data_IF_673996522739
#
_entry.id   IF_673996522739
#
_cell.length_a   1.000
_cell.length_b   1.000
_cell.length_c   1.000
_cell.angle_alpha   90.00
_cell.angle_beta   90.00
_cell.angle_gamma   90.00
#
_symmetry.space_group_name_H-M   'P 1'
#
loop_
_entity.id
_entity.type
_entity.pdbx_description
1 polymer ?
#
# COMPACT_ATOMS: atom_id res chain seq x y z
N UNK A 1 -19.94 -5.58 8.76
CA UNK A 1 -18.67 -5.57 7.66
C UNK A 1 -18.83 -5.97 6.44
N UNK A 2 -19.52 -7.00 6.04
CA UNK A 2 -19.63 -7.97 4.45
C UNK A 2 -20.18 -7.31 3.60
N UNK A 3 -20.79 -5.80 3.46
CA UNK A 3 -21.33 -5.46 2.71
C UNK A 3 -20.97 -4.30 1.94
N UNK A 4 -19.48 -3.57 2.47
CA UNK A 4 -19.11 -2.06 1.67
C UNK A 4 -18.14 -3.38 1.04
N UNK A 5 -17.74 -2.22 -0.63
CA UNK A 5 -16.94 -2.77 -1.45
C UNK A 5 -15.94 -3.11 -1.12
N UNK A 6 -15.44 -1.87 -0.52
CA UNK A 6 -14.14 -1.88 0.22
C UNK A 6 -14.06 -2.28 1.47
N UNK A 7 -14.78 -2.66 2.29
CA UNK A 7 -14.79 -3.69 3.36
C UNK A 7 -13.56 -4.54 3.45
N UNK A 8 -12.08 -4.49 4.17
CA UNK A 8 -11.28 -5.31 4.33
C UNK A 8 -12.22 -6.58 5.12
N UNK A 9 -12.90 -7.18 4.40
CA UNK A 9 -13.10 -8.95 4.75
C UNK A 9 -12.39 -9.60 3.88
N UNK A 10 -11.95 -10.78 4.05
CA UNK A 10 -11.35 -11.76 3.33
C UNK A 10 -12.02 -12.18 2.52
N UNK A 11 -11.25 -12.56 1.61
CA UNK A 11 -11.85 -13.33 0.01
C UNK A 11 -12.18 -12.09 -0.96
N UNK A 12 -11.19 -11.31 -1.90
CA UNK A 12 -11.33 -10.93 -3.08
C UNK A 12 -12.28 -9.46 -2.75
N UNK A 13 -11.58 -8.12 -2.50
CA UNK A 13 -11.74 -7.21 -4.02
C UNK A 13 -10.21 -6.97 -3.37
N UNK A 14 -9.54 -6.46 -4.76
CA UNK A 14 -8.12 -5.89 -5.13
C UNK A 14 -8.37 -4.45 -5.33
N UNK A 15 -7.52 -3.73 -4.49
CA UNK A 15 -7.48 -2.54 -4.80
C UNK A 15 -7.28 -2.12 -6.08
N UNK A 16 -8.23 -1.02 -7.17
CA UNK A 16 -8.36 -0.49 -7.99
C UNK A 16 -7.74 0.50 -8.16
N UNK A 17 -7.13 0.55 -9.13
CA UNK A 17 -5.91 1.49 -9.76
C UNK A 17 -5.87 3.14 -9.55
N UNK A 18 -7.53 3.57 -9.08
CA UNK A 18 -7.42 5.07 -9.03
C UNK A 18 -7.42 5.17 -7.64
N UNK A 19 -7.86 4.15 -6.90
CA UNK A 19 -7.37 3.87 -4.85
C UNK A 19 -6.20 4.33 -4.95
N UNK A 20 -5.48 3.15 -5.82
CA UNK A 20 -3.65 3.21 -4.84
C UNK A 20 -3.15 4.41 -5.96
N UNK A 21 -3.33 5.15 -6.97
CA UNK A 21 -3.33 6.51 -7.73
C UNK A 21 -3.41 7.95 -6.60
N UNK A 22 -4.61 7.67 -5.99
CA UNK A 22 -4.88 8.55 -4.94
C UNK A 22 -4.18 8.39 -3.61
N UNK A 23 -3.90 7.93 -2.79
CA UNK A 23 -3.34 7.40 -1.70
C UNK A 23 -1.70 7.44 -2.06
N UNK A 24 -0.98 7.07 -3.06
CA UNK A 24 0.24 7.10 -3.68
C UNK A 24 0.71 8.79 -3.83
N UNK A 25 -0.54 9.48 -4.79
CA UNK A 25 -0.03 11.05 -5.05
C UNK A 25 0.00 11.72 -3.95
N UNK A 26 -0.41 11.41 -2.68
CA UNK A 26 -0.29 12.27 -1.55
C UNK A 26 1.49 11.91 -0.46
N UNK A 27 1.90 11.30 -1.13
CA UNK A 27 2.89 9.99 -0.68
C UNK A 27 4.55 11.30 -0.79
N UNK A 28 4.65 12.23 -1.59
CA UNK A 28 5.61 13.18 -1.94
C UNK A 28 5.00 14.50 -1.39
N UNK A 29 4.13 14.52 -0.38
CA UNK A 29 3.37 15.86 0.70
C UNK A 29 3.32 15.29 1.66
N UNK A 30 4.38 14.96 2.32
CA UNK A 30 3.99 14.23 4.04
C UNK A 30 3.95 15.31 4.87
N UNK A 31 3.09 15.48 5.86
CA UNK A 31 2.82 16.50 6.30
C UNK A 31 2.85 16.48 8.10
N UNK A 32 3.79 16.39 8.89
CA UNK A 32 3.88 17.00 9.89
C UNK A 32 2.53 17.76 10.33
N UNK A 33 1.74 16.82 11.75
CA UNK A 33 0.69 17.42 12.35
C UNK A 33 0.82 17.01 14.08
N UNK A 34 0.40 17.53 14.71
CA UNK A 34 0.07 17.34 16.36
C UNK A 34 -0.92 17.19 16.12
N UNK A 35 -2.42 17.53 15.73
CA UNK A 35 -3.93 17.20 15.85
C UNK A 35 -4.36 16.60 14.51
N UNK A 36 -5.27 16.10 14.53
CA UNK A 36 -5.98 15.47 13.11
C UNK A 36 -6.39 16.46 12.37
N UNK A 37 -6.76 17.76 12.96
CA UNK A 37 -7.35 18.98 12.38
C UNK A 37 -6.43 19.78 11.91
N UNK A 38 -5.23 19.85 11.69
CA UNK A 38 -4.19 20.62 11.16
C UNK A 38 -4.31 20.60 10.29
N UNK A 39 -4.61 19.83 9.20
CA UNK A 39 -5.25 19.66 8.10
C UNK A 39 -6.54 19.96 7.77
N UNK A 40 -7.05 20.84 6.78
CA UNK A 40 -8.43 20.93 6.88
C UNK A 40 -9.05 20.60 5.35
N UNK A 41 -10.08 19.65 5.24
CA UNK A 41 -10.88 19.41 4.10
C UNK A 41 -10.14 18.55 2.84
N UNK A 42 -10.02 19.73 1.72
CA UNK A 42 -9.10 19.31 0.44
C UNK A 42 -7.34 19.30 0.87
N UNK A 43 -7.19 19.77 2.11
CA UNK A 43 -5.22 19.44 2.23
C UNK A 43 -5.65 18.30 1.79
N UNK A 44 -6.30 17.08 3.06
CA UNK A 44 -5.74 16.16 2.98
C UNK A 44 -6.34 15.21 1.28
N UNK A 45 -6.58 15.76 0.18
CA UNK A 45 -6.39 15.20 -0.51
C UNK A 45 -5.29 15.35 -1.36
N UNK A 46 -3.91 15.47 -0.95
CA UNK A 46 -2.62 16.18 -1.48
C UNK A 46 -1.61 15.58 0.03
N UNK A 47 -1.89 15.53 0.87
CA UNK A 47 -0.69 15.34 1.80
C UNK A 47 -1.28 14.16 2.83
N UNK A 48 -0.44 13.44 3.13
CA UNK A 48 0.04 12.04 3.98
C UNK A 48 0.06 12.76 5.29
N UNK A 49 -0.54 12.48 6.60
CA UNK A 49 0.02 12.94 7.94
C UNK A 49 -0.67 11.45 8.22
N UNK A 50 -0.09 11.53 9.77
CA UNK A 50 -0.82 10.85 11.05
C UNK A 50 -0.43 11.84 12.28
N UNK A 51 -1.67 12.27 12.82
CA UNK A 51 -1.63 13.12 13.61
C UNK A 51 -0.66 12.99 15.21
N UNK A 52 -0.03 13.40 15.33
CA UNK A 52 1.01 13.48 16.80
C UNK A 52 2.72 12.65 16.31
N UNK A 53 2.71 12.48 14.67
CA UNK A 53 3.94 11.77 13.98
C UNK A 53 4.67 12.77 12.96
N UNK A 54 5.39 13.60 14.19
CA UNK A 54 5.55 14.69 14.01
C UNK A 54 7.52 14.88 13.17
N UNK A 55 7.73 13.77 13.42
CA UNK A 55 9.36 13.08 12.59
C UNK A 55 8.87 12.39 11.40
N UNK A 56 10.20 13.11 10.20
CA UNK A 56 9.97 12.83 9.31
C UNK A 56 10.01 11.29 8.20
N UNK A 57 11.20 10.05 9.27
CA UNK A 57 11.32 9.06 9.20
C UNK A 57 10.63 8.12 9.81
N UNK A 58 9.21 8.94 10.80
CA UNK A 58 8.21 7.59 11.20
C UNK A 58 7.24 8.65 10.55
N UNK A 59 6.91 9.19 9.74
CA UNK A 59 5.73 9.56 8.98
C UNK A 59 6.01 8.54 7.69
N UNK A 60 7.32 8.66 7.15
CA UNK A 60 7.39 8.07 5.64
C UNK A 60 7.59 6.33 6.00
N UNK A 61 7.66 5.78 7.44
CA UNK A 61 7.71 4.15 7.56
C UNK A 61 5.84 4.36 7.96
N UNK A 62 5.31 5.10 8.53
CA UNK A 62 3.91 4.73 8.65
C UNK A 62 3.30 4.71 7.51
N UNK A 63 3.87 5.94 5.97
CA UNK A 63 3.38 5.76 4.76
C UNK A 63 3.62 4.52 3.91
N UNK A 64 4.60 3.75 3.90
CA UNK A 64 4.69 2.65 3.45
C UNK A 64 4.25 1.73 4.25
N UNK A 65 3.95 1.58 5.16
CA UNK A 65 3.30 0.68 5.69
C UNK A 65 1.69 0.20 5.39
N UNK A 66 0.89 1.93 5.16
CA UNK A 66 -0.12 2.01 5.04
C UNK A 66 -0.56 1.99 3.58
N UNK A 67 0.58 2.28 2.80
CA UNK A 67 0.62 1.84 1.26
C UNK A 67 0.68 0.71 0.95
N UNK A 68 1.20 -0.55 1.75
CA UNK A 68 1.36 -1.74 1.60
C UNK A 68 0.14 -2.23 1.99
N UNK A 69 -0.43 -2.08 2.83
CA UNK A 69 -1.87 -2.25 3.32
C UNK A 69 -2.94 -2.02 2.28
N UNK A 70 -2.91 -1.05 1.78
CA UNK A 70 -3.75 -0.76 1.01
C UNK A 70 -3.83 -1.29 -0.65
N UNK A 71 -2.18 -1.02 -1.24
CA UNK A 71 -1.71 -1.48 -2.48
C UNK A 71 -1.61 -3.56 -2.52
N UNK A 72 -1.50 -4.03 -1.57
CA UNK A 72 -1.40 -5.41 -1.58
C UNK A 72 -2.26 -5.94 -1.02
N UNK A 73 -3.64 -5.38 -0.20
CA UNK A 73 -4.77 -6.42 0.37
C UNK A 73 -4.81 -6.24 1.90
N UNK A 74 -3.54 -5.95 2.55
CA UNK A 74 -3.21 -6.70 3.71
C UNK A 74 -4.18 -6.03 4.68
N UNK A 75 -4.76 -7.41 5.30
CA UNK A 75 -5.31 -7.17 6.72
C UNK A 75 -4.74 -5.92 7.97
N UNK A 76 -5.61 -6.17 9.16
CA UNK A 76 -5.65 -5.29 10.27
C UNK A 76 -4.60 -5.87 11.08
N UNK A 77 -4.00 -6.73 11.30
CA UNK A 77 -3.19 -7.73 12.06
C UNK A 77 -1.87 -7.41 11.66
N UNK A 78 -1.74 -7.39 10.04
CA UNK A 78 -0.34 -7.68 9.58
C UNK A 78 0.42 -6.23 9.72
N UNK A 79 -0.68 -5.19 9.63
CA UNK A 79 -0.10 -3.81 9.59
C UNK A 79 -0.18 -3.27 11.07
N UNK A 80 -0.98 -3.72 12.11
CA UNK A 80 -0.59 -3.59 13.45
C UNK A 80 1.20 -3.98 13.52
N UNK A 81 1.04 -5.16 13.28
CA UNK A 81 2.30 -6.01 13.68
C UNK A 81 3.48 -4.64 12.77
N UNK A 82 3.43 -4.13 11.29
CA UNK A 82 4.71 -3.31 10.88
C UNK A 82 4.04 -1.66 12.08
N UNK A 83 3.04 -1.38 12.55
CA UNK A 83 2.99 -0.44 13.17
C UNK A 83 3.99 -0.42 14.41
N UNK A 84 4.02 -1.59 15.66
CA UNK A 84 4.24 -1.69 16.48
C UNK A 84 5.87 -1.73 16.23
N UNK A 85 6.56 -2.43 15.02
CA UNK A 85 7.88 -2.10 14.65
C UNK A 85 8.16 -0.67 14.41
N UNK A 86 6.97 -0.21 13.49
CA UNK A 86 7.99 1.47 13.19
C UNK A 86 7.68 2.19 14.56
N UNK A 87 6.67 2.01 15.61
CA UNK A 87 6.91 2.95 17.00
C UNK A 87 8.60 2.69 17.32
N UNK A 88 8.46 1.18 18.08
CA UNK A 88 9.42 0.74 18.37
C UNK A 88 10.92 1.44 17.98
N UNK A 89 11.12 1.60 16.61
CA UNK A 89 12.42 2.02 15.51
C UNK A 89 12.47 3.62 15.42
N UNK A 90 11.22 3.82 16.16
CA UNK A 90 11.78 5.62 16.02
C UNK A 90 11.47 6.05 17.27
N UNK A 91 11.07 5.38 18.43
CA UNK A 91 11.09 5.63 19.46
C UNK A 91 9.57 6.62 19.92
N UNK A 92 8.57 6.43 19.31
CA UNK A 92 7.77 7.36 19.51
C UNK A 92 6.60 6.79 20.47
N UNK A 93 6.65 7.43 21.03
CA UNK A 93 6.04 8.21 22.65
C UNK A 93 4.85 9.22 22.82
N UNK A 94 4.25 9.07 23.40
CA UNK A 94 3.72 10.18 23.98
C UNK A 94 2.48 10.34 23.06
N UNK A 95 1.83 9.59 22.33
CA UNK A 95 0.74 9.19 21.05
C UNK A 95 -0.40 8.38 21.89
N UNK A 96 -1.60 8.80 20.82
CA UNK A 96 -2.56 9.10 21.94
C UNK A 96 -3.29 7.85 21.66
N UNK A 97 -3.36 7.10 22.85
CA UNK A 97 -3.83 5.18 23.15
C UNK A 97 -2.52 4.56 23.29
N UNK A 98 -1.85 4.69 23.64
CA UNK A 98 -0.30 4.20 23.98
C UNK A 98 -0.41 3.45 25.18
N UNK A 99 0.37 2.55 25.56
CA UNK A 99 -0.23 1.93 26.74
C UNK A 99 -1.14 1.49 27.34
N UNK A 100 -1.84 0.79 26.94
CA UNK A 100 -3.60 0.37 26.43
C UNK A 100 -3.75 -0.55 25.37
N UNK A 101 -4.21 -2.24 25.90
CA UNK A 101 -4.47 -2.56 24.50
C UNK A 101 -5.72 -1.74 23.81
N UNK A 102 -6.32 -1.40 24.49
CA UNK A 102 -7.94 -0.50 23.51
C UNK A 102 -7.23 0.50 22.60
N UNK A 103 -6.22 1.04 23.83
CA UNK A 103 -6.26 2.26 22.85
C UNK A 103 -5.21 2.24 21.76
N UNK A 104 -3.97 1.40 21.82
CA UNK A 104 -3.60 1.18 20.47
C UNK A 104 -3.83 0.37 19.57
N UNK A 105 -5.13 -0.38 20.17
CA UNK A 105 -6.19 -1.05 18.58
C UNK A 105 -6.50 -0.26 17.92
N UNK A 106 -7.36 1.16 19.25
CA UNK A 106 -7.96 2.19 17.99
C UNK A 106 -7.47 2.59 17.30
N UNK A 107 -6.30 3.32 17.74
CA UNK A 107 -5.31 3.71 16.85
C UNK A 107 -4.65 3.07 15.70
N UNK A 108 -3.84 2.18 15.49
CA UNK A 108 -3.91 1.77 14.36
C UNK A 108 -4.45 1.09 13.43
N UNK A 109 -5.77 0.55 14.19
CA UNK A 109 -7.42 1.03 13.37
C UNK A 109 -7.92 1.99 12.68
N UNK A 110 -7.43 3.15 13.59
CA UNK A 110 -8.27 4.57 12.73
C UNK A 110 -7.47 4.65 12.21
N UNK A 111 -5.96 4.23 11.86
CA UNK A 111 -4.86 5.05 10.85
C UNK A 111 -4.96 4.20 9.32
N UNK A 112 -5.26 3.08 9.71
CA UNK A 112 -5.84 2.22 8.29
C UNK A 112 -6.36 2.21 7.56
N UNK A 113 -8.01 2.24 8.78
CA UNK A 113 -8.77 2.43 7.84
C UNK A 113 -9.61 3.89 7.29
N UNK A 114 -9.30 5.07 7.93
CA UNK A 114 -9.30 6.14 7.97
C UNK A 114 -8.29 6.30 6.43
N UNK A 115 -7.25 5.96 6.36
CA UNK A 115 -6.56 6.35 4.88
C UNK A 115 -7.18 5.32 3.82
N UNK A 116 -7.19 3.79 3.76
CA UNK A 116 -8.04 3.30 3.37
C UNK A 116 -9.25 3.78 2.66
N UNK A 117 -10.49 3.96 3.44
CA UNK A 117 -11.94 4.17 2.93
C UNK A 117 -11.71 5.78 2.25
N UNK A 118 -10.77 6.44 2.30
CA UNK A 118 -10.85 8.19 1.69
C UNK A 118 -10.35 7.85 0.67
N UNK A 119 -8.80 7.11 0.72
CA UNK A 119 -8.69 6.74 -0.45
C UNK A 119 -9.60 5.57 -1.72
N UNK A 120 -10.18 5.06 -1.55
CA UNK A 120 -11.01 4.09 -1.57
C UNK A 120 -12.40 5.23 -2.43
N UNK A 121 -12.79 6.18 -1.76
CA UNK A 121 -13.91 6.94 -1.80
C UNK A 121 -13.25 8.04 -3.31
N UNK A 122 -11.68 8.97 -2.69
CA UNK A 122 -11.46 9.41 -3.72
C UNK A 122 -11.21 8.15 -5.07
N UNK A 123 -10.78 7.22 -5.20
CA UNK A 123 -11.14 6.82 -6.45
C UNK A 123 -12.06 6.57 -6.79
N UNK A 124 -12.99 6.20 -6.14
CA UNK A 124 -14.16 5.69 -6.77
C UNK A 124 -15.09 7.20 -7.21
N UNK A 125 -15.18 8.38 -7.30
CA UNK A 125 -15.13 9.76 -7.18
C UNK A 125 -14.69 9.60 -8.71
N UNK A 126 -13.47 9.60 -9.00
CA UNK A 126 -12.15 9.69 -10.68
C UNK A 126 -13.26 8.76 -11.16
N UNK A 127 -13.52 7.99 -11.04
CA UNK A 127 -14.91 6.79 -11.87
C UNK A 127 -15.84 7.05 -11.85
N UNK A 128 -15.98 7.84 -11.23
CA UNK A 128 -17.40 7.97 -10.83
C UNK A 128 -17.64 9.45 -12.24
N UNK A 129 -17.08 10.33 -11.90
CA UNK A 129 -17.11 11.54 -13.29
C UNK A 129 -16.11 11.32 -14.40
N UNK A 130 -15.11 10.42 -14.35
CA UNK A 130 -14.98 9.90 -15.95
C UNK A 130 -15.87 9.18 -16.57
N UNK A 131 -16.72 8.23 -15.60
CA UNK A 131 -17.92 7.46 -16.35
C UNK A 131 -18.97 8.21 -16.54
N UNK A 132 -18.91 9.34 -16.28
CA UNK A 132 -20.24 10.89 -16.51
C UNK A 132 -21.70 9.77 -16.40
N UNK A 133 -21.85 9.31 -15.04
CA UNK A 133 -23.02 9.08 -14.91
C UNK A 133 -24.25 9.82 -14.41
N UNK A 134 -25.18 10.20 -14.96
CA UNK A 134 -26.29 11.19 -15.09
C UNK A 134 -26.85 11.06 -13.68
N UNK A 135 -26.88 9.79 -12.76
CA UNK A 135 -27.42 9.72 -11.16
C UNK A 135 -27.00 8.89 -10.65
N UNK A 136 -25.87 9.97 -9.20
CA UNK A 136 -25.48 9.00 -8.51
C UNK A 136 -26.29 8.38 -6.67
N UNK A 137 -25.82 7.76 -6.42
CA UNK A 137 -27.13 6.77 -5.58
C UNK A 137 -26.37 6.59 -4.16
N UNK A 138 -26.55 7.29 -3.12
CA UNK A 138 -25.77 7.43 -2.01
C UNK A 138 -26.14 6.07 -1.43
N UNK A 139 -25.42 5.27 -0.75
CA UNK A 139 -25.09 3.61 0.04
C UNK A 139 -24.20 3.69 1.44
N UNK A 140 -25.77 3.38 2.56
CA UNK A 140 -24.69 3.50 3.36
C UNK A 140 -24.32 1.94 3.63
N UNK A 141 -23.04 1.38 4.38
CA UNK A 141 -22.46 0.35 4.32
C UNK A 141 -22.88 -0.10 5.64
N UNK A 142 -22.21 -1.33 5.70
CA UNK A 142 -22.43 -2.49 7.04
C UNK A 142 -21.75 -1.74 8.56
N UNK A 143 -22.20 -0.42 8.88
CA UNK A 143 -21.88 0.15 10.20
C UNK A 143 -22.65 -0.55 11.07
N UNK A 144 -22.08 -1.13 12.38
CA UNK A 144 -22.55 -1.70 13.30
C UNK A 144 -23.77 -0.85 13.95
N UNK A 145 -23.53 0.60 14.16
CA UNK A 145 -23.88 1.68 14.94
C UNK A 145 -23.63 3.28 13.46
N UNK A 146 -25.23 2.76 12.73
CA UNK A 146 -24.81 3.84 11.89
C UNK A 146 -25.58 5.45 12.34
N UNK A 147 -25.39 5.82 11.77
CA UNK A 147 -25.67 7.49 12.37
C UNK A 147 -26.65 7.91 11.65
N UNK A 148 -28.10 8.28 12.10
CA UNK A 148 -29.86 8.28 11.40
C UNK A 148 -29.69 8.99 10.46
N UNK A 149 -28.91 10.08 10.53
CA UNK A 149 -28.83 11.04 9.09
C UNK A 149 -27.86 10.18 7.78
N UNK A 150 -27.58 9.01 8.10
CA UNK A 150 -26.76 8.36 6.69
C UNK A 150 -27.58 7.51 6.42
N UNK A 151 -28.50 6.75 7.54
CA UNK A 151 -29.96 5.39 7.08
C UNK A 151 -31.05 6.32 6.00
N UNK A 152 -30.84 7.66 6.89
CA UNK A 152 -31.90 9.04 5.76
C UNK A 152 -31.88 9.08 4.22
N UNK A 153 -30.42 9.01 4.47
CA UNK A 153 -29.58 9.28 3.05
C UNK A 153 -29.36 7.99 2.48
N UNK A 154 -29.64 6.22 2.70
CA UNK A 154 -29.41 5.46 2.00
C UNK A 154 -30.09 5.61 1.05
N UNK A 155 -29.86 4.78 0.13
CA UNK A 155 -31.00 5.10 -1.18
C UNK A 155 -30.93 6.74 -1.86
N UNK A 156 -30.65 7.26 -1.53
CA UNK A 156 -31.05 9.01 -2.02
C UNK A 156 -30.21 8.62 -3.56
N UNK A 157 -30.98 9.53 -4.42
CA UNK A 157 -30.63 9.23 -5.91
C UNK A 157 -30.52 10.87 -6.36
N UNK A 158 -29.42 11.16 -6.56
CA UNK A 158 -29.32 12.71 -7.11
C UNK A 158 -28.71 12.84 -7.97
N UNK A 159 -28.47 14.24 -9.07
CA UNK A 159 -27.55 14.29 -9.68
C UNK A 159 -26.58 14.60 -9.54
N UNK A 160 -25.23 14.45 -10.03
CA UNK A 160 -24.07 14.74 -9.50
C UNK A 160 -23.52 16.11 -9.38
N UNK A 161 -24.33 16.98 -10.53
CA UNK A 161 -23.83 18.31 -10.15
C UNK A 161 -24.41 18.92 -8.63
N UNK A 162 -25.41 18.26 -7.93
CA UNK A 162 -26.47 18.35 -6.58
C UNK A 162 -25.45 18.91 -5.77
N UNK A 163 -25.73 20.14 -4.93
CA UNK A 163 -25.18 20.65 -4.28
C UNK A 163 -24.97 19.73 -2.94
N UNK A 164 -25.36 18.60 -2.50
CA UNK A 164 -25.18 17.54 -1.36
C UNK A 164 -24.09 17.00 -1.28
N UNK A 165 -23.42 16.51 -2.88
CA UNK A 165 -22.04 15.56 -3.13
C UNK A 165 -20.44 16.45 -2.79
N UNK A 166 -21.22 17.64 -2.33
CA UNK A 166 -19.86 18.64 -1.81
C UNK A 166 -19.35 18.49 -0.96
N UNK A 167 -20.52 18.21 0.13
CA UNK A 167 -20.19 18.27 1.36
C UNK A 167 -20.48 17.08 1.96
N UNK A 168 -21.48 15.86 1.71
CA UNK A 168 -21.77 14.73 1.44
C UNK A 168 -21.22 13.58 1.17
N UNK A 169 -20.33 13.85 0.22
CA UNK A 169 -19.74 12.83 -0.42
C UNK A 169 -19.10 11.94 0.42
N UNK A 170 -19.35 10.35 0.57
CA UNK A 170 -18.42 9.77 2.04
C UNK A 170 -17.05 9.54 1.49
N UNK A 171 -16.52 9.29 2.19
CA UNK A 171 -16.79 9.24 4.61
C UNK A 171 -17.21 10.58 4.78
N UNK A 172 -18.15 10.35 5.68
CA UNK A 172 -18.43 11.94 6.34
C UNK A 172 -18.06 12.14 7.95
N UNK A 173 -17.51 10.90 8.48
CA UNK A 173 -17.45 11.26 9.23
C UNK A 173 -15.93 10.19 10.02
N UNK A 174 -15.46 9.87 10.73
CA UNK A 174 -14.34 8.94 11.34
C UNK A 174 -15.63 7.40 11.66
N UNK A 175 -14.95 6.39 11.08
CA UNK A 175 -15.43 5.06 10.70
C UNK A 175 -17.03 5.05 9.96
N UNK A 176 -16.86 6.03 8.84
CA UNK A 176 -18.09 5.90 8.04
C UNK A 176 -17.62 5.41 6.95
N UNK A 177 -18.54 3.77 6.99
CA UNK A 177 -18.32 3.33 5.56
C UNK A 177 -19.35 3.44 4.36
N UNK A 178 -20.08 4.59 4.87
CA UNK A 178 -20.87 4.77 3.13
C UNK A 178 -20.01 4.99 1.87
N UNK A 179 -20.47 4.97 0.90
CA UNK A 179 -20.43 4.92 -0.44
C UNK A 179 -21.32 5.54 -1.41
N UNK A 180 -21.14 5.65 -2.37
CA UNK A 180 -21.60 6.83 -3.91
C UNK A 180 -21.53 5.46 -5.14
N UNK A 181 -22.37 5.32 -6.17
CA UNK A 181 -22.44 4.44 -7.08
C UNK A 181 -22.87 4.97 -8.47
N UNK A 182 -22.37 4.88 -9.48
CA UNK A 182 -22.89 5.57 -10.73
C UNK A 182 -24.06 4.77 -11.50
N UNK A 183 -25.07 5.52 -11.68
CA UNK A 183 -25.95 4.92 -12.71
C UNK A 183 -26.59 5.46 -14.03
N UNK A 184 -26.41 4.82 -14.96
CA UNK A 184 -26.95 5.35 -16.43
C UNK A 184 -28.56 5.48 -16.92
N UNK A 185 -29.12 5.38 -15.45
CA UNK A 185 -30.37 5.39 -15.69
C UNK A 185 -31.53 5.12 -14.40
N UNK A 186 -32.63 5.90 -14.17
CA UNK A 186 -33.26 5.68 -12.77
C UNK A 186 -33.36 3.75 -12.68
N UNK A 187 -34.05 3.28 -13.59
CA UNK A 187 -33.61 1.66 -13.91
C UNK A 187 -32.56 0.95 -13.22
N UNK A 188 -31.76 1.32 -13.56
CA UNK A 188 -30.49 1.27 -13.26
C UNK A 188 -30.00 1.48 -11.51
N UNK A 189 -30.35 2.90 -11.27
CA UNK A 189 -30.22 3.75 -9.99
C UNK A 189 -30.98 2.56 -9.12
N UNK A 190 -32.14 2.09 -9.25
CA UNK A 190 -33.02 1.79 -8.18
C UNK A 190 -32.16 0.41 -8.33
N UNK A 191 -31.84 -0.90 -8.93
CA UNK A 191 -31.06 -1.67 -8.90
C UNK A 191 -30.02 -1.55 -7.93
N UNK A 192 -29.31 -0.63 -8.08
CA UNK A 192 -27.91 -0.16 -6.96
C UNK A 192 -28.07 0.05 -5.76
N UNK A 193 -29.75 0.01 -5.19
CA UNK A 193 -30.72 0.08 -4.18
C UNK A 193 -30.75 1.99 -4.29
N UNK A 194 -31.57 2.57 -5.00
CA UNK A 194 -31.94 3.91 -5.01
C UNK A 194 -33.24 3.80 -5.18
N UNK A 195 -33.85 4.81 -4.21
CA UNK A 195 -35.11 4.96 -4.16
C UNK A 195 -36.16 5.59 -4.46
N UNK A 196 -36.81 5.87 -5.77
CA UNK A 196 -37.27 6.74 -6.60
C UNK A 196 -38.31 8.18 -5.18
N UNK A 197 -37.99 9.08 -5.41
CA UNK A 197 -38.57 10.09 -4.66
C UNK A 197 -38.67 10.11 -3.19
N UNK A 198 -37.21 9.80 -2.79
CA UNK A 198 -36.43 9.80 -1.74
C UNK A 198 -35.74 11.07 -1.56
N UNK A 199 -36.40 12.11 -1.36
CA UNK A 199 -35.31 13.72 -0.89
C UNK A 199 -35.35 13.90 0.38
N UNK A 200 -34.22 15.01 0.27
CA UNK A 200 -33.65 15.32 1.58
C UNK A 200 -34.16 16.16 2.61
N UNK A 201 -33.94 15.67 3.74
CA UNK A 201 -34.31 16.28 4.80
C UNK A 201 -34.48 18.05 4.60
N UNK A 202 -35.32 19.10 4.68
CA UNK A 202 -35.20 20.58 4.60
C UNK A 202 -33.63 21.13 5.63
N UNK A 203 -34.00 20.57 6.01
CA UNK A 203 -32.51 20.70 6.85
C UNK A 203 -31.13 20.26 7.04
N UNK A 204 -31.05 19.74 5.70
CA UNK A 204 -29.93 19.06 5.33
C UNK A 204 -28.41 19.88 5.10
N UNK A 205 -28.59 21.54 5.01
CA UNK A 205 -27.46 22.26 4.81
C UNK A 205 -27.33 22.81 6.14
N UNK A 206 -28.41 22.71 6.91
CA UNK A 206 -28.40 23.17 8.85
C UNK A 206 -27.21 22.95 9.25
N UNK A 207 -26.36 24.04 9.88
CA UNK A 207 -25.06 23.41 10.21
C UNK A 207 -25.06 23.11 11.44
N UNK A 208 -24.82 21.96 12.59
CA UNK A 208 -24.10 21.61 13.29
C UNK A 208 -22.98 22.54 14.56
N UNK A 209 -24.01 23.13 15.14
CA UNK A 209 -23.09 23.70 15.92
C UNK A 209 -21.85 23.13 16.72
N UNK A 210 -21.63 22.01 16.97
CA UNK A 210 -20.85 20.97 17.96
C UNK A 210 -19.77 21.24 17.11
N UNK A 211 -19.79 20.29 15.27
CA UNK A 211 -19.11 20.23 14.24
C UNK A 211 -18.44 21.47 13.47
N UNK A 212 -19.44 21.99 13.27
CA UNK A 212 -19.19 23.83 12.80
C UNK A 212 -19.51 23.16 11.14
N UNK A 213 -19.79 21.61 10.67
CA UNK A 213 -20.31 20.59 10.02
C UNK A 213 -21.87 21.15 9.65
N UNK A 214 -22.36 20.86 7.86
CA UNK A 214 -24.17 20.24 8.00
C UNK A 214 -23.78 18.98 8.90
N UNK A 215 -25.46 19.18 9.18
CA UNK A 215 -26.18 18.12 10.28
C UNK A 215 -25.48 16.81 9.62
N UNK A 216 -25.22 15.76 10.12
CA UNK A 216 -24.81 14.47 10.53
C UNK A 216 -22.83 14.56 9.34
N UNK A 217 -22.87 15.28 9.04
CA UNK A 217 -20.83 15.48 8.70
C UNK A 217 -20.26 15.93 10.06
N UNK A 218 -19.16 15.06 10.50
CA UNK A 218 -18.32 15.36 11.38
C UNK A 218 -17.57 16.83 10.90
N UNK A 219 -16.75 17.46 12.14
CA UNK A 219 -15.80 18.38 12.12
C UNK A 219 -14.85 18.00 11.01
N UNK A 220 -15.00 19.12 9.98
CA UNK A 220 -13.85 18.95 8.92
C UNK A 220 -14.14 17.92 7.99
N UNK A 221 -14.87 17.12 7.77
CA UNK A 221 -15.22 15.79 6.84
C UNK A 221 -16.49 16.84 5.92
N UNK A 222 -16.41 17.71 5.64
CA UNK A 222 -17.89 18.40 4.72
C UNK A 222 -16.74 18.89 3.59
N UNK A 223 -16.35 17.61 2.91
CA UNK A 223 -15.78 17.84 1.11
C UNK A 223 -15.50 16.37 0.81
N UNK A 224 -15.94 16.69 -0.25
CA UNK A 224 -15.68 14.89 -1.34
C UNK A 224 -14.50 14.76 -1.48
N UNK A 225 -14.02 13.45 -0.76
CA UNK A 225 -12.53 12.64 -0.89
C UNK A 225 -11.93 13.01 -2.64
N UNK A 226 -10.72 13.71 -2.72
CA UNK A 226 -10.17 13.29 -4.14
C UNK A 226 -10.90 14.20 -5.08
N UNK A 227 -11.54 15.13 -4.89
CA UNK A 227 -12.23 15.94 -5.56
C UNK A 227 -11.57 16.79 -6.32
N UNK A 228 -10.68 17.57 -5.63
CA UNK A 228 -9.91 18.80 -5.82
C UNK A 228 -8.72 17.75 -6.73
N UNK A 229 -8.34 16.63 -6.87
CA UNK A 229 -7.05 16.03 -7.18
C UNK A 229 -8.10 15.38 -8.39
N UNK A 230 -8.61 15.11 -8.81
CA UNK A 230 -9.87 13.16 -9.24
C UNK A 230 -9.02 13.60 -11.06
N UNK A 231 -8.65 15.08 -11.55
CA UNK A 231 -8.15 14.31 -12.77
C UNK A 231 -6.79 13.97 -13.04
N UNK A 232 -6.11 14.44 -12.09
CA UNK A 232 -4.60 13.87 -11.34
C UNK A 232 -4.92 12.54 -11.15
N UNK A 233 -5.96 11.80 -10.52
CA UNK A 233 -5.80 10.65 -10.03
C UNK A 233 -6.13 10.12 -11.25
N UNK A 234 -7.13 10.33 -12.04
CA UNK A 234 -7.51 9.67 -13.42
C UNK A 234 -6.20 9.19 -14.53
N UNK A 235 -5.31 10.54 -14.62
CA UNK A 235 -4.22 10.99 -15.55
C UNK A 235 -3.16 9.78 -14.57
N UNK A 236 -2.95 9.64 -13.64
CA UNK A 236 -1.90 8.98 -12.85
C UNK A 236 -2.64 7.12 -13.13
N UNK A 237 -3.92 6.92 -12.63
CA UNK A 237 -3.98 5.76 -12.32
C UNK A 237 -4.13 5.18 -14.59
N UNK A 238 -4.41 6.17 -15.38
CA UNK A 238 -4.21 5.64 -16.90
C UNK A 238 -2.68 5.12 -16.91
N UNK A 239 -2.02 5.84 -16.22
CA UNK A 239 -0.30 5.58 -16.75
C UNK A 239 -0.15 3.91 -16.23
N UNK A 240 -1.01 3.17 -15.54
CA UNK A 240 -0.91 2.19 -14.61
C UNK A 240 -1.14 1.04 -15.19
N UNK A 241 -1.42 1.00 -16.29
CA UNK A 241 -1.79 -0.08 -17.13
C UNK A 241 -1.98 -1.78 -16.38
N UNK A 242 -2.42 -2.52 -15.98
CA UNK A 242 -2.58 -3.90 -16.18
C UNK A 242 -0.92 -4.58 -16.09
N UNK A 243 -0.40 -4.04 -14.87
CA UNK A 243 1.05 -5.09 -14.81
C UNK A 243 1.28 -4.85 -13.29
N UNK A 244 1.01 -6.16 -12.16
CA UNK A 244 0.87 -6.40 -10.85
C UNK A 244 2.81 -6.50 -10.01
N UNK A 245 2.99 -6.03 -9.48
CA UNK A 245 4.41 -5.58 -8.98
C UNK A 245 5.30 -4.38 -9.43
N UNK A 246 4.80 -3.86 -10.76
CA UNK A 246 6.01 -2.81 -11.75
C UNK A 246 4.94 -1.10 -11.22
N UNK A 247 3.51 -1.53 -10.61
CA UNK A 247 2.52 0.11 -10.23
C UNK A 247 3.44 0.69 -9.29
N UNK A 248 3.92 0.21 -8.02
CA UNK A 248 4.42 0.52 -7.19
C UNK A 248 6.15 1.43 -7.42
N UNK A 249 7.02 1.12 -8.59
CA UNK A 249 7.97 1.47 -9.16
C UNK A 249 7.85 2.98 -9.80
N UNK A 250 6.87 2.75 -10.73
CA UNK A 250 6.35 3.71 -11.39
C UNK A 250 5.68 5.09 -10.93
N UNK A 251 5.36 4.92 -9.68
CA UNK A 251 5.13 5.87 -8.73
C UNK A 251 6.08 6.34 -8.05
N UNK A 252 6.97 5.67 -7.30
CA UNK A 252 8.08 5.76 -6.48
C UNK A 252 9.08 6.68 -7.19
N UNK A 253 9.29 6.86 -9.15
CA UNK A 253 9.79 6.87 -10.15
C UNK A 253 9.62 8.55 -10.36
N UNK A 254 8.53 8.82 -9.64
CA UNK A 254 7.79 10.15 -10.50
C UNK A 254 8.26 11.34 -8.79
N UNK A 255 8.92 10.74 -7.53
CA UNK A 255 8.88 11.05 -6.51
C UNK A 255 10.24 11.98 -6.63
N UNK A 256 10.63 13.28 -5.70
CA UNK A 256 11.84 13.19 -5.55
C UNK A 256 12.84 12.04 -5.14
N UNK A 257 13.86 11.43 -5.49
CA UNK A 257 14.76 10.82 -4.94
C UNK A 257 15.07 10.02 -3.48
N UNK A 258 14.86 11.42 -2.67
CA UNK A 258 15.29 11.29 -1.46
C UNK A 258 13.97 10.36 -0.85
N UNK A 259 12.71 11.29 -0.80
CA UNK A 259 11.26 10.59 -0.95
C UNK A 259 11.23 9.23 -0.84
N UNK A 260 11.80 9.02 -2.58
CA UNK A 260 11.57 7.63 -3.00
C UNK A 260 12.39 6.47 -2.64
N UNK A 261 13.79 7.41 -2.05
CA UNK A 261 14.27 6.48 -1.45
C UNK A 261 14.01 5.84 0.34
N UNK A 262 13.94 7.08 0.55
CA UNK A 262 13.14 7.06 1.94
C UNK A 262 12.11 5.90 2.05
N UNK A 263 10.88 5.81 1.30
CA UNK A 263 10.04 4.98 0.94
C UNK A 263 10.24 3.55 0.95
N UNK A 264 11.41 3.32 -0.09
CA UNK A 264 11.87 2.21 -0.57
C UNK A 264 12.82 1.47 0.59
N UNK A 265 13.10 1.73 1.40
CA UNK A 265 13.82 1.77 2.60
C UNK A 265 12.88 1.29 3.68
N UNK A 266 11.62 2.49 3.84
CA UNK A 266 10.65 2.25 5.10
C UNK A 266 10.14 0.65 5.10
N UNK A 267 9.45 0.30 3.36
CA UNK A 267 8.73 -0.97 2.88
C UNK A 267 10.01 -2.12 2.99
N UNK A 268 10.96 -1.93 3.19
CA UNK A 268 12.13 -3.43 3.17
C UNK A 268 12.36 -3.18 4.84
N UNK A 269 12.09 -2.19 5.67
CA UNK A 269 12.01 -2.62 6.74
C UNK A 269 10.83 -3.02 7.75
N UNK A 270 9.47 -3.21 6.95
CA UNK A 270 8.74 -3.63 7.41
C UNK A 270 8.97 -5.12 7.83
N UNK A 271 8.61 -5.14 8.73
CA UNK A 271 8.34 -6.89 9.37
C UNK A 271 7.04 -8.03 8.51
N UNK A 272 6.19 -7.13 7.78
CA UNK A 272 5.51 -7.84 7.08
C UNK A 272 5.99 -7.76 5.04
N UNK A 273 7.01 -7.24 5.16
CA UNK A 273 8.00 -7.74 3.65
C UNK A 273 8.55 -9.43 4.21
N UNK A 274 9.05 -8.99 5.14
CA UNK A 274 9.96 -10.16 5.76
C UNK A 274 9.25 -11.68 5.91
N UNK A 275 8.16 -11.63 6.09
CA UNK A 275 7.53 -12.68 6.00
C UNK A 275 6.35 -12.74 5.08
N UNK A 276 6.53 -12.05 4.41
CA UNK A 276 6.14 -12.33 2.50
C UNK A 276 7.08 -13.21 2.05
N UNK A 277 8.52 -12.81 2.23
CA UNK A 277 9.52 -13.77 0.81
C UNK A 277 9.44 -14.96 2.28
N UNK A 278 9.36 -14.79 3.25
CA UNK A 278 9.37 -16.33 3.84
C UNK A 278 8.32 -17.51 3.71
N UNK A 279 7.26 -17.03 3.49
CA UNK A 279 6.17 -17.22 2.98
C UNK A 279 5.91 -17.78 1.43
N UNK A 280 6.61 -16.53 0.90
CA UNK A 280 6.69 -16.98 -0.80
C UNK A 280 7.62 -18.30 -0.77
N UNK A 281 8.44 -18.31 -0.32
CA UNK A 281 9.73 -19.01 -0.13
C UNK A 281 9.28 -20.41 -0.07
N UNK A 282 8.44 -20.56 1.23
CA UNK A 282 8.06 -21.81 1.63
C UNK A 282 6.79 -22.65 1.07
N UNK A 283 6.04 -21.60 0.21
CA UNK A 283 5.02 -22.21 -0.82
C UNK A 283 6.04 -22.74 -1.88
N UNK A 284 7.29 -22.23 -2.52
CA UNK A 284 7.82 -23.08 -3.15
C UNK A 284 8.54 -24.37 -3.05
N UNK A 285 9.46 -24.21 -1.80
CA UNK A 285 9.88 -25.58 -1.17
C UNK A 285 8.73 -26.34 -0.84
N UNK A 286 7.28 -26.54 -0.45
CA UNK A 286 6.38 -27.22 -0.61
C UNK A 286 6.00 -27.87 -1.56
N UNK A 287 6.51 -27.14 -2.91
CA UNK A 287 5.75 -27.16 -3.88
C UNK A 287 4.15 -26.94 -3.85
N UNK A 288 3.67 -26.17 -3.35
CA UNK A 288 2.56 -25.75 -2.86
C UNK A 288 2.01 -24.53 -3.80
N UNK A 289 3.29 -23.66 -4.61
CA UNK A 289 3.25 -22.20 -5.11
C UNK A 289 2.27 -22.85 -6.40
N UNK A 290 2.08 -23.53 -6.95
CA UNK A 290 0.97 -24.09 -8.44
C UNK A 290 -0.32 -23.43 -7.96
N UNK A 291 -0.51 -23.59 -6.27
CA UNK A 291 -1.99 -23.81 -5.67
C UNK A 291 -2.28 -24.74 -5.09
N UNK A 292 -3.32 -25.13 -4.49
CA UNK A 292 -4.04 -26.30 -3.87
C UNK A 292 -5.57 -25.78 -3.87
N UNK A 293 -6.41 -27.10 -3.60
CA UNK A 293 -7.74 -27.18 -3.27
C UNK A 293 -7.89 -25.74 -3.05
N UNK A 294 -7.52 -25.17 -1.63
CA UNK A 294 -7.82 -24.71 -0.80
C UNK A 294 -7.44 -23.59 -0.60
N UNK A 295 -6.11 -23.17 -1.64
CA UNK A 295 -5.60 -22.16 -1.65
C UNK A 295 -5.05 -21.72 -3.02
N UNK A 296 -5.12 -20.09 -3.07
CA UNK A 296 -4.67 -19.55 -4.15
C UNK A 296 -3.01 -19.99 -4.72
N UNK A 297 -2.69 -19.74 -5.92
CA UNK A 297 -1.19 -19.99 -6.56
C UNK A 297 -0.68 -18.63 -6.13
N UNK A 298 0.61 -18.93 -5.96
CA UNK A 298 1.51 -17.64 -5.46
C UNK A 298 1.70 -16.48 -6.67
N UNK A 299 1.94 -15.82 -6.37
CA UNK A 299 2.28 -14.52 -7.57
C UNK A 299 3.21 -15.09 -8.22
N UNK A 300 3.40 -14.64 -9.71
CA UNK A 300 4.92 -14.95 -10.44
C UNK A 300 6.08 -14.37 -9.28
N UNK A 301 6.12 -13.14 -8.95
CA UNK A 301 6.92 -12.73 -8.38
C UNK A 301 6.61 -12.04 -7.05
N UNK A 302 7.66 -12.13 -5.88
CA UNK A 302 7.54 -11.17 -5.26
C UNK A 302 8.41 -10.07 -4.76
N UNK A 303 7.96 -8.74 -4.42
CA UNK A 303 9.09 -7.77 -4.41
C UNK A 303 9.45 -7.30 -3.41
N UNK A 304 10.93 -6.37 -3.17
CA UNK A 304 11.55 -6.21 -2.28
C UNK A 304 11.30 -4.89 -2.29
N UNK A 305 10.76 -4.04 -2.95
CA UNK A 305 10.79 -2.84 -2.86
C UNK A 305 11.69 -2.55 -4.08
N UNK A 306 11.87 -0.90 -4.32
CA UNK A 306 12.15 -0.37 -5.29
C UNK A 306 13.84 -0.25 -5.10
N UNK A 307 15.15 -0.63 -6.03
CA UNK A 307 16.35 0.35 -5.75
C UNK A 307 16.66 1.42 -5.43
N UNK A 308 16.84 1.63 -4.50
CA UNK A 308 17.27 3.22 -4.13
C UNK A 308 18.82 3.98 -4.85
N UNK A 309 18.86 4.65 -5.04
CA UNK A 309 19.51 5.69 -6.04
C UNK A 309 21.21 5.59 -5.43
N UNK A 310 21.10 5.40 -4.11
CA UNK A 310 22.30 4.57 -3.83
C UNK A 310 22.80 3.28 -4.17
N UNK A 311 21.82 2.13 -4.06
CA UNK A 311 22.04 0.97 -4.63
C UNK A 311 22.34 0.76 -6.32
N UNK A 312 21.93 1.78 -7.20
CA UNK A 312 22.36 1.97 -8.14
C UNK A 312 23.94 2.45 -8.60
N UNK A 313 24.13 3.39 -8.06
CA UNK A 313 25.46 3.99 -8.07
C UNK A 313 26.37 2.50 -7.36
N UNK A 314 26.50 1.47 -6.28
CA UNK A 314 27.09 0.85 -5.91
C UNK A 314 26.98 -0.69 -6.99
N UNK A 315 25.94 -0.99 -7.48
CA UNK A 315 25.68 -1.74 -8.23
C UNK A 315 26.80 -1.77 -9.35
N UNK A 316 26.51 -0.13 -10.46
CA UNK A 316 27.23 0.11 -11.30
C UNK A 316 28.83 0.00 -11.24
N UNK A 317 29.41 0.44 -10.10
CA UNK A 317 30.31 0.39 -9.80
C UNK A 317 31.07 -0.98 -9.52
N UNK A 318 30.29 -1.96 -8.82
CA UNK A 318 30.78 -3.29 -8.44
C UNK A 318 30.89 -3.83 -10.00
N UNK A 319 29.70 -3.55 -10.88
CA UNK A 319 29.96 -3.67 -12.36
C UNK A 319 31.10 -3.22 -12.93
N UNK A 320 31.70 -2.61 -12.91
CA UNK A 320 32.74 -1.60 -13.58
C UNK A 320 31.61 -1.04 -15.16
N UNK A 321 30.81 -0.96 -15.11
CA UNK A 321 29.58 -0.48 -16.46
C UNK A 321 28.52 0.38 -15.88
N UNK A 322 28.04 1.09 -16.96
CA UNK A 322 26.73 1.75 -16.56
C UNK A 322 25.51 0.80 -16.88
N UNK A 323 25.23 -0.07 -16.08
CA UNK A 323 24.80 -1.33 -16.59
C UNK A 323 22.97 -0.78 -15.90
N UNK A 324 22.80 -0.06 -15.27
CA UNK A 324 21.83 0.47 -14.94
C UNK A 324 21.59 2.38 -14.75
N UNK A 325 21.22 2.33 -16.55
CA UNK A 325 20.73 3.95 -17.03
C UNK A 325 19.82 4.61 -16.30
N UNK A 326 18.86 4.18 -15.75
CA UNK A 326 17.39 4.32 -15.46
C UNK A 326 16.94 4.09 -14.24
N UNK A 327 16.58 4.68 -13.45
CA UNK A 327 15.75 4.81 -12.21
C UNK A 327 14.88 3.76 -12.37
N UNK A 328 13.83 3.18 -10.56
CA UNK A 328 12.92 2.00 -10.93
C UNK A 328 13.14 0.76 -11.31
N UNK A 329 14.43 0.55 -11.03
CA UNK A 329 14.69 -1.02 -10.94
C UNK A 329 14.26 -1.75 -9.37
N UNK A 330 13.34 -2.77 -9.37
CA UNK A 330 12.76 -3.27 -8.49
C UNK A 330 13.21 -4.43 -7.78
N UNK A 331 13.72 -5.31 -6.64
CA UNK A 331 14.15 -5.77 -6.31
C UNK A 331 12.97 -6.99 -6.03
N UNK A 332 13.52 -8.53 -6.58
CA UNK A 332 12.31 -9.20 -6.86
C UNK A 332 12.89 -10.84 -6.32
N UNK A 333 11.98 -11.54 -6.33
CA UNK A 333 11.88 -13.15 -6.28
C UNK A 333 10.71 -13.52 -7.08
N UNK A 334 11.13 -14.41 -7.95
CA UNK A 334 10.31 -15.47 -8.29
C UNK A 334 10.42 -16.81 -8.13
N UNK A 335 9.78 -17.56 -8.94
CA UNK A 335 9.57 -19.08 -8.32
C UNK A 335 11.01 -20.11 -9.11
N UNK A 336 11.39 -19.46 -9.96
CA UNK A 336 12.47 -20.05 -10.76
C UNK A 336 13.64 -19.86 -9.82
N UNK A 337 14.32 -19.09 -9.40
CA UNK A 337 15.67 -18.52 -8.57
C UNK A 337 15.16 -19.15 -7.61
N UNK A 338 13.71 -19.15 -6.44
CA UNK A 338 13.45 -19.80 -5.09
C UNK A 338 13.20 -21.20 -5.82
N UNK A 339 13.02 -22.02 -6.53
CA UNK A 339 13.13 -23.54 -7.11
C UNK A 339 14.90 -23.88 -7.04
N UNK A 340 15.75 -23.16 -7.67
CA UNK A 340 17.21 -23.36 -8.20
C UNK A 340 17.70 -22.82 -6.26
N UNK A 341 17.54 -21.71 -5.49
CA UNK A 341 17.92 -22.16 -4.05
C UNK A 341 17.40 -23.01 -2.96
N UNK A 342 16.52 -23.65 -3.54
CA UNK A 342 15.81 -25.41 -2.85
C UNK A 342 16.63 -26.36 -3.69
N UNK A 343 17.06 -26.14 -4.69
CA UNK A 343 17.92 -27.75 -5.49
C UNK A 343 19.41 -27.40 -4.92
N UNK A 344 20.04 -26.18 -4.94
CA UNK A 344 20.73 -26.62 -4.46
C UNK A 344 21.64 -25.86 -3.28
N UNK A 345 20.77 -25.44 -2.82
CA UNK A 345 20.96 -24.82 -1.29
C UNK A 345 19.91 -25.45 -0.26
N UNK A 346 19.34 -25.99 -0.45
CA UNK A 346 17.97 -26.52 0.38
C UNK A 346 18.27 -27.40 0.91
N UNK A 347 17.80 -28.27 1.83
CA UNK A 347 17.93 -29.16 2.72
C UNK A 347 18.27 -30.61 1.57
N UNK A 348 17.77 -30.67 0.45
CA UNK A 348 18.57 -31.79 -0.45
C UNK A 348 19.59 -31.41 -1.34
N UNK A 349 20.07 -30.01 -1.12
CA UNK A 349 21.37 -29.23 -1.60
C UNK A 349 22.75 -29.58 -1.61
N UNK A 350 23.90 -29.15 -2.44
CA UNK A 350 25.24 -29.21 -2.02
C UNK A 350 25.36 -28.52 -1.35
N UNK A 351 25.06 -27.17 -0.60
CA UNK A 351 25.83 -26.81 0.24
C UNK A 351 25.77 -27.26 1.27
N UNK A 352 26.80 -26.72 2.36
CA UNK A 352 27.48 -27.02 3.88
C UNK A 352 26.67 -26.43 4.69
N UNK A 353 26.08 -25.33 4.26
CA UNK A 353 24.95 -24.79 5.01
C UNK A 353 23.37 -24.48 4.40
N UNK A 354 22.77 -25.41 4.72
CA UNK A 354 21.19 -25.20 4.44
C UNK A 354 20.81 -24.01 4.37
N UNK A 355 19.91 -23.40 3.41
CA UNK A 355 19.05 -22.31 3.33
C UNK A 355 17.54 -22.89 3.45
N UNK A 356 17.14 -22.36 4.07
CA UNK A 356 15.17 -22.33 4.68
C UNK A 356 14.57 -21.52 4.00
N UNK A 357 13.22 -21.73 4.60
CA UNK A 357 12.27 -20.63 4.07
C UNK A 357 12.39 -19.28 4.81
N UNK A 358 12.74 -19.75 6.00
CA UNK A 358 12.84 -18.76 7.43
C UNK A 358 14.31 -17.65 6.52
N UNK A 359 15.54 -18.31 6.41
CA UNK A 359 16.41 -17.25 5.61
C UNK A 359 15.79 -16.48 4.22
N UNK A 360 14.63 -16.52 3.87
CA UNK A 360 14.27 -15.94 2.68
C UNK A 360 13.89 -14.59 3.32
N UNK A 361 13.35 -14.42 4.95
CA UNK A 361 13.27 -13.31 5.57
C UNK A 361 14.07 -11.99 6.19
N UNK A 362 15.44 -12.64 5.58
CA UNK A 362 16.93 -11.86 5.92
C UNK A 362 17.24 -10.57 4.13
N UNK A 363 16.74 -11.19 3.32
CA UNK A 363 17.04 -10.95 2.40
C UNK A 363 16.58 -8.99 2.16
N UNK A 364 15.50 -8.75 2.75
CA UNK A 364 15.23 -6.93 2.38
C UNK A 364 16.21 -6.28 3.51
N UNK A 365 16.91 -7.22 4.74
CA UNK A 365 18.07 -6.82 5.22
C UNK A 365 19.21 -6.10 4.58
N UNK A 366 19.89 -7.65 3.86
CA UNK A 366 20.88 -8.06 2.94
C UNK A 366 20.95 -7.04 2.07
N UNK A 367 19.77 -6.68 1.29
CA UNK A 367 20.09 -5.64 0.17
C UNK A 367 19.76 -4.46 0.28
N UNK A 368 19.30 -3.69 1.75
CA UNK A 368 19.26 -2.17 2.40
C UNK A 368 20.24 -1.91 2.87
N UNK A 369 21.01 -2.89 3.57
CA UNK A 369 22.41 -2.83 4.47
C UNK A 369 23.60 -3.94 3.86
N UNK A 370 23.58 -4.09 2.90
CA UNK A 370 24.86 -5.10 2.50
C UNK A 370 26.66 -4.63 2.83
N UNK A 371 27.42 -5.81 3.31
CA UNK A 371 28.69 -5.28 3.93
C UNK A 371 29.81 -4.74 2.56
N UNK A 372 29.31 -5.50 1.42
CA UNK A 372 29.51 -5.09 0.11
C UNK A 372 28.51 -5.66 -0.99
N UNK A 373 28.36 -5.13 -2.29
CA UNK A 373 28.32 -5.38 -3.39
C UNK A 373 29.56 -5.78 -4.47
N UNK A 374 29.28 -7.08 -4.94
CA UNK A 374 30.22 -7.27 -5.65
C UNK A 374 29.82 -7.46 -6.85
N UNK A 375 30.58 -7.85 -8.14
CA UNK A 375 30.43 -8.17 -9.24
C UNK A 375 29.48 -10.06 -9.28
N UNK A 376 28.48 -9.98 -9.67
CA UNK A 376 27.87 -11.27 -9.54
C UNK A 376 28.66 -12.78 -10.47
N UNK A 377 29.77 -12.27 -11.03
CA UNK A 377 30.53 -13.17 -11.73
C UNK A 377 30.23 -13.37 -13.55
N UNK A 378 30.35 -13.95 -14.21
CA UNK A 378 29.92 -13.89 -15.48
C UNK A 378 28.67 -14.06 -16.07
N UNK A 379 28.29 -13.06 -17.10
CA UNK A 379 26.70 -12.53 -17.98
C UNK A 379 26.21 -14.27 -17.70
N UNK A 380 25.10 -14.61 -17.52
CA UNK A 380 24.46 -15.64 -17.60
C UNK A 380 23.25 -15.48 -18.32
N UNK A 381 23.18 -15.60 -20.76
CA UNK A 381 22.89 -15.09 -21.44
C UNK A 381 22.83 -13.89 -21.66
N UNK A 382 24.10 -13.13 -21.38
CA UNK A 382 24.52 -11.67 -21.88
C UNK A 382 23.53 -10.60 -20.42
N UNK A 383 22.82 -11.45 -19.33
CA UNK A 383 22.68 -10.33 -18.05
C UNK A 383 23.43 -10.01 -17.72
N UNK A 384 24.14 -8.60 -17.29
CA UNK A 384 24.94 -8.38 -15.64
C UNK A 384 24.13 -9.12 -14.19
N UNK A 385 25.01 -9.44 -13.26
CA UNK A 385 24.66 -9.88 -12.21
C UNK A 385 25.50 -8.89 -10.76
N UNK A 386 24.66 -8.74 -9.90
CA UNK A 386 25.48 -7.86 -8.57
C UNK A 386 25.31 -9.40 -7.76
N UNK A 387 26.51 -9.04 -6.57
CA UNK A 387 26.19 -10.32 -5.58
C UNK A 387 26.03 -9.22 -4.26
N UNK A 388 25.50 -9.22 -3.36
CA UNK A 388 25.12 -8.86 -2.76
C UNK A 388 25.79 -9.79 -1.11
N UNK A 389 26.27 -9.09 -0.42
CA UNK A 389 26.96 -9.75 0.90
C UNK A 389 26.73 -9.04 1.89
N UNK A 390 26.41 -10.10 3.27
CA UNK A 390 26.09 -9.50 4.68
C UNK A 390 26.55 -10.78 5.25
N UNK A 391 27.04 -10.18 6.52
CA UNK A 391 27.21 -11.19 7.44
C UNK A 391 26.16 -10.76 8.88
N UNK A 392 25.35 -12.09 8.98
CA UNK A 392 24.32 -11.63 9.90
C UNK A 392 24.31 -12.84 11.03
N UNK A 393 24.50 -12.87 12.23
CA UNK A 393 24.69 -13.73 13.74
C UNK A 393 25.90 -14.26 13.48
N UNK A 394 26.82 -13.91 12.73
CA UNK A 394 28.47 -14.70 12.43
C UNK A 394 28.18 -15.73 10.90
N UNK A 395 27.57 -15.24 10.22
CA UNK A 395 27.29 -16.13 9.22
C UNK A 395 27.17 -14.98 7.92
N UNK A 396 27.73 -16.16 6.57
CA UNK A 396 27.77 -14.55 5.90
C UNK A 396 27.17 -15.06 4.40
N UNK A 397 25.97 -14.36 4.03
CA UNK A 397 25.18 -14.68 3.29
C UNK A 397 25.07 -13.57 2.10
N UNK A 398 25.05 -14.73 1.09
CA UNK A 398 25.44 -14.14 -0.24
C UNK A 398 24.13 -14.22 -1.26
N UNK A 399 23.60 -13.05 -1.83
CA UNK A 399 22.26 -12.73 -2.94
C UNK A 399 23.13 -12.54 -3.98
N UNK A 400 22.29 -13.17 -5.28
CA UNK A 400 23.25 -13.01 -6.29
C UNK A 400 21.83 -12.32 -7.37
N UNK A 401 21.37 -10.80 -7.81
CA UNK A 401 20.54 -10.46 -8.39
C UNK A 401 21.26 -10.34 -9.77
N UNK A 402 19.90 -10.76 -10.90
CA UNK A 402 19.91 -10.51 -12.57
C UNK A 402 19.48 -9.35 -12.83
N UNK A 403 20.27 -8.48 -13.54
CA UNK A 403 19.32 -7.27 -13.86
C UNK A 403 18.77 -7.81 -15.19
N UNK A 404 17.79 -7.53 -15.61
CA UNK A 404 16.40 -7.27 -16.17
C UNK A 404 15.85 -6.00 -16.86
N UNK A 405 16.98 -5.54 -17.83
CA UNK A 405 16.63 -3.92 -18.18
C UNK A 405 15.29 -3.47 -18.94
N UNK A 406 14.86 -5.00 -19.23
CA UNK A 406 13.13 -4.92 -20.43
C UNK A 406 12.15 -4.70 -18.98
N UNK A 407 12.66 -5.60 -17.67
CA UNK A 407 11.43 -5.72 -16.34
C UNK A 407 11.64 -4.35 -15.90
N UNK A 408 12.83 -3.88 -15.67
CA UNK A 408 13.32 -2.92 -14.94
C UNK A 408 13.23 -3.92 -13.44
N UNK A 409 14.04 -4.81 -13.23
CA UNK A 409 13.68 -5.66 -12.06
C UNK A 409 15.37 -6.12 -11.75
N UNK A 410 16.02 -6.43 -10.42
CA UNK A 410 17.28 -6.92 -10.20
C UNK A 410 16.34 -8.45 -9.31
N UNK A 411 16.34 -9.42 -10.31
CA UNK A 411 16.05 -10.75 -9.97
C UNK A 411 16.86 -11.38 -9.59
N UNK A 412 16.80 -11.83 -8.06
CA UNK A 412 16.99 -12.90 -7.25
C UNK A 412 17.37 -14.25 -7.91
N UNK A 413 18.39 -14.89 -8.47
CA UNK A 413 18.94 -15.87 -9.05
C UNK A 413 19.58 -17.14 -8.17
N UNK A 414 20.08 -16.46 -6.94
CA UNK A 414 20.57 -17.59 -6.33
C UNK A 414 20.82 -16.82 -4.39
N UNK A 415 20.83 -17.58 -3.84
CA UNK A 415 20.95 -17.60 -2.21
C UNK A 415 21.60 -18.32 -1.79
N UNK A 416 22.50 -18.02 -0.59
CA UNK A 416 23.01 -19.08 0.29
C UNK A 416 24.45 -18.65 0.93
N UNK A 417 24.60 -19.49 1.97
CA UNK A 417 25.76 -18.76 2.72
C UNK A 417 27.17 -19.46 2.36
N UNK A 418 28.54 -18.85 2.54
CA UNK A 418 29.38 -19.30 2.33
C UNK A 418 30.60 -19.32 3.34
N UNK A 419 30.24 -18.92 4.77
CA UNK A 419 31.29 -19.79 5.53
C UNK A 419 30.40 -18.41 6.81
N UNK A 420 30.70 -19.47 7.81
CA UNK A 420 30.97 -18.46 9.52
C UNK A 420 31.87 -17.58 9.29
N UNK A 421 31.48 -16.22 9.76
CA UNK A 421 32.35 -15.17 9.90
C UNK A 421 33.45 -15.31 11.08
N UNK A 422 34.54 -15.15 10.94
CA UNK A 422 35.86 -15.80 11.72
C UNK A 422 36.05 -14.79 13.24
#
# INVERSE_FOLDING_TARGET
MSDHPSAVSGAFQRPFTEQIAFFRSKLGNQVPTQAWDDLKRSEHDSAFMVAGAAKADLLSDLAAAVDKAISEGRGLEEFRADFRDIVRRNGWTGWTGEGSVRGEAWRVRTILTTNAMTSYAAGRLAQLKAGNFPIWVYRHGGSQEPRPQHLDWDGLMLNPAHLFWRTHYPPSDWGCSCYVLGASSERAAKRLGGKPGKTLPKDWQAIDPKTGAPVGIGKNWDYAPGDSVSEKVQALAAKVGSWDNRIATAFLEELPAETSDQLSRAYRALPSTRDDLRRYAQRVFDRTDAGTEDMAPVQPTRTLGMARSGHVAQINEALGTEAIRKTGFDFAIDRNGTRHIRSEHGPSGKSAITITPVDFALLPELVEQPDAILSGGDEHKGLPRALFRKTIAGKVYEAVFELRGGTRTLMLKTFYVVKYAR
#
